data_IF_066186992045
#
_entry.id   IF_066186992045
#
_cell.length_a   1.000
_cell.length_b   1.000
_cell.length_c   1.000
_cell.angle_alpha   90.00
_cell.angle_beta   90.00
_cell.angle_gamma   90.00
#
_symmetry.space_group_name_H-M   'P 1'
#
loop_
_entity.id
_entity.type
_entity.pdbx_description
1 polymer ?
#
# COMPACT_ATOMS: atom_id res chain seq x y z
N UNK A 1 22.81 -15.12 -1.09
CA UNK A 1 21.57 -14.80 -0.49
C UNK A 1 20.14 -14.02 -1.91
N UNK A 2 19.00 -14.78 -1.23
CA UNK A 2 18.46 -14.32 -2.68
C UNK A 2 17.89 -12.87 -2.71
N UNK A 3 17.50 -12.81 -4.22
CA UNK A 3 16.80 -11.21 -4.47
C UNK A 3 15.41 -11.43 -4.47
N UNK A 4 14.95 -10.75 -3.89
CA UNK A 4 13.44 -10.12 -3.37
C UNK A 4 12.97 -9.16 -4.18
N UNK A 5 11.74 -9.21 -5.10
CA UNK A 5 10.95 -8.09 -5.45
C UNK A 5 9.51 -8.06 -4.17
N UNK A 6 9.74 -6.60 -3.67
CA UNK A 6 8.36 -6.47 -2.74
C UNK A 6 7.45 -5.97 -3.33
N UNK A 7 6.54 -6.22 -3.18
CA UNK A 7 4.79 -5.76 -3.50
C UNK A 7 4.05 -5.41 -2.53
N UNK A 8 4.14 -3.99 -2.23
CA UNK A 8 3.05 -3.32 -1.65
C UNK A 8 1.89 -3.24 -1.81
N UNK A 9 0.75 -4.42 -0.79
CA UNK A 9 -0.35 -4.80 -1.38
C UNK A 9 -1.53 -3.36 0.03
N UNK A 10 -0.81 -2.40 0.29
CA UNK A 10 -1.92 -1.24 0.81
C UNK A 10 -1.35 -1.55 2.44
N UNK A 11 -1.92 -1.33 2.90
CA UNK A 11 -3.58 -0.51 3.06
C UNK A 11 -3.04 1.25 2.56
N UNK A 12 -3.67 1.63 1.41
CA UNK A 12 -4.03 2.91 1.21
C UNK A 12 -3.99 4.03 3.12
N UNK A 13 -2.82 4.88 3.15
CA UNK A 13 -2.86 5.60 4.47
C UNK A 13 -2.63 4.59 5.54
N UNK A 14 -1.62 3.41 5.32
CA UNK A 14 -0.91 2.31 6.18
C UNK A 14 0.53 2.80 6.41
N UNK A 15 0.61 3.51 6.37
CA UNK A 15 2.23 4.27 6.01
C UNK A 15 3.17 3.30 4.89
N UNK A 16 2.44 2.89 4.11
CA UNK A 16 3.50 2.72 2.62
C UNK A 16 4.44 3.79 2.42
N UNK A 17 4.22 5.14 2.09
CA UNK A 17 5.08 6.15 2.26
C UNK A 17 6.68 5.98 2.83
N UNK A 18 6.70 6.10 4.54
CA UNK A 18 7.38 5.79 5.17
C UNK A 18 7.98 4.29 4.94
N UNK A 19 7.63 3.47 4.58
CA UNK A 19 8.11 2.39 4.17
C UNK A 19 8.93 2.58 3.06
N UNK A 20 8.04 3.11 1.82
CA UNK A 20 9.36 3.39 1.01
C UNK A 20 10.77 4.13 0.95
N UNK A 21 10.26 5.33 1.97
CA UNK A 21 11.33 6.57 2.17
C UNK A 21 12.24 5.69 2.89
N UNK A 22 12.09 4.79 3.98
CA UNK A 22 12.77 3.71 4.90
C UNK A 22 13.90 2.51 4.05
N UNK A 23 13.12 2.29 2.87
CA UNK A 23 13.68 1.71 1.78
C UNK A 23 14.50 2.32 1.15
N UNK A 24 14.39 3.19 0.49
CA UNK A 24 15.53 4.49 -0.31
C UNK A 24 17.10 4.73 0.56
N UNK A 25 16.70 4.30 1.59
CA UNK A 25 18.09 4.49 2.34
C UNK A 25 19.07 3.62 2.74
N UNK A 26 18.42 2.25 1.78
CA UNK A 26 19.20 1.04 2.04
C UNK A 26 20.35 0.72 0.71
N UNK A 27 21.29 0.43 1.02
CA UNK A 27 22.58 0.40 -0.10
C UNK A 27 21.79 -1.15 -0.61
N UNK A 28 20.97 -1.77 -0.65
CA UNK A 28 20.44 -3.28 -0.95
C UNK A 28 19.35 -2.52 -1.82
N UNK A 29 18.55 -1.71 -2.03
CA UNK A 29 17.67 -1.45 -2.65
C UNK A 29 18.01 -0.81 -3.87
N UNK A 30 17.22 -1.28 -4.89
CA UNK A 30 17.23 -0.49 -5.99
C UNK A 30 16.17 0.01 -6.58
N UNK A 31 15.80 1.47 -6.41
CA UNK A 31 13.76 2.24 -6.98
C UNK A 31 14.33 2.11 -8.36
N UNK A 32 12.76 2.21 -8.45
CA UNK A 32 11.98 2.17 -9.58
C UNK A 32 11.85 3.97 -9.79
N UNK A 33 11.73 4.47 -11.04
CA UNK A 33 11.69 6.03 -11.43
C UNK A 33 10.13 6.36 -10.59
N UNK A 34 9.57 5.43 -9.88
CA UNK A 34 8.03 5.88 -8.77
C UNK A 34 8.20 4.81 -8.25
N UNK A 35 6.98 5.30 -6.80
CA UNK A 35 6.88 4.36 -6.06
C UNK A 35 5.91 3.70 -6.30
N UNK A 36 4.46 3.95 -6.83
CA UNK A 36 2.91 3.23 -7.03
C UNK A 36 3.16 2.87 -8.60
N UNK A 37 3.38 1.76 -9.13
CA UNK A 37 3.48 1.62 -10.78
C UNK A 37 1.90 1.71 -11.07
N UNK A 38 0.84 1.40 -10.23
CA UNK A 38 -0.36 1.10 -10.78
C UNK A 38 -0.54 0.41 -12.45
N UNK A 39 0.04 -0.80 -12.21
CA UNK A 39 0.21 -1.93 -13.54
C UNK A 39 -1.48 -2.63 -13.04
N UNK A 40 -1.52 -3.39 -11.85
CA UNK A 40 -2.16 -4.76 -12.09
C UNK A 40 -3.78 -4.06 -11.66
N UNK A 41 -3.37 -2.84 -10.85
CA UNK A 41 -4.62 -2.90 -10.35
C UNK A 41 -5.66 -2.10 -11.25
N UNK A 42 -4.56 -0.84 -12.36
CA UNK A 42 -5.53 -0.52 -13.68
C UNK A 42 -6.30 -1.13 -14.68
N UNK A 43 -5.70 -2.87 -14.69
CA UNK A 43 -5.92 -3.78 -15.43
C UNK A 43 -7.11 -4.69 -14.84
N UNK A 44 -6.92 -4.53 -13.44
CA UNK A 44 -7.81 -5.49 -12.81
C UNK A 44 -9.42 -4.99 -12.11
N UNK A 45 -8.93 -3.84 -11.73
CA UNK A 45 -10.37 -3.08 -10.84
C UNK A 45 -10.82 -2.04 -11.19
N UNK A 46 -12.45 -2.27 -11.87
CA UNK A 46 -13.22 -1.79 -12.45
C UNK A 46 -13.13 -0.36 -11.54
N UNK A 47 -12.88 0.05 -10.11
CA UNK A 47 -12.54 1.40 -8.80
C UNK A 47 -11.34 2.05 -9.90
N UNK A 48 -10.17 1.41 -10.49
CA UNK A 48 -9.16 1.86 -11.17
C UNK A 48 -9.60 2.61 -12.03
N UNK A 49 -10.23 2.59 -13.18
CA UNK A 49 -10.90 2.76 -14.09
C UNK A 49 -10.05 4.61 -14.19
N UNK A 50 -10.34 5.49 -13.16
CA UNK A 50 -9.86 6.93 -12.95
C UNK A 50 -7.94 6.58 -13.49
N UNK A 51 -7.67 5.72 -12.93
CA UNK A 51 -6.46 5.49 -13.04
C UNK A 51 -5.34 5.13 -14.07
N UNK A 52 -6.11 3.79 -15.04
CA UNK A 52 -5.98 3.60 -16.38
C UNK A 52 -6.74 4.97 -17.23
N UNK A 53 -7.40 5.34 -17.21
CA UNK A 53 -7.97 6.64 -18.06
C UNK A 53 -7.09 7.52 -17.92
N UNK A 54 -6.14 8.40 -16.98
CA UNK A 54 -5.04 9.01 -16.81
C UNK A 54 -3.68 8.45 -17.56
N UNK A 55 -3.21 7.36 -17.23
CA UNK A 55 -2.39 6.07 -17.76
C UNK A 55 -2.42 6.82 -19.22
N UNK A 56 -3.34 6.40 -20.03
CA UNK A 56 -3.28 6.08 -21.37
C UNK A 56 -3.61 7.37 -22.06
N UNK A 57 -4.11 8.45 -21.07
CA UNK A 57 -3.89 10.17 -21.27
C UNK A 57 -3.38 10.47 -21.61
N UNK A 58 -2.01 10.35 -20.38
CA UNK A 58 -0.30 10.72 -20.18
C UNK A 58 0.15 10.11 -21.32
N UNK A 59 0.11 8.63 -21.64
CA UNK A 59 0.92 7.85 -22.39
C UNK A 59 0.84 8.46 -24.35
N UNK A 60 -0.62 8.67 -24.87
CA UNK A 60 -1.17 9.44 -25.69
C UNK A 60 -0.55 10.83 -25.91
N UNK A 61 -0.97 11.60 -25.17
CA UNK A 61 0.01 12.84 -24.97
C UNK A 61 1.65 12.88 -24.82
N UNK A 62 2.23 11.84 -24.63
CA UNK A 62 4.02 11.56 -24.96
C UNK A 62 4.26 11.11 -26.13
N UNK A 63 3.07 10.55 -27.07
CA UNK A 63 3.28 9.95 -28.29
C UNK A 63 2.77 10.80 -29.44
N UNK A 64 2.30 12.10 -29.14
CA UNK A 64 1.90 13.65 -30.25
C UNK A 64 2.58 14.09 -30.17
N UNK A 65 3.69 14.76 -29.69
CA UNK A 65 4.86 15.84 -29.18
C UNK A 65 5.82 15.05 -28.74
N UNK A 66 7.10 14.33 -29.13
CA UNK A 66 8.00 13.95 -28.24
C UNK A 66 9.19 14.62 -28.41
N UNK A 67 9.50 15.57 -27.47
CA UNK A 67 10.77 16.19 -27.32
C UNK A 67 11.76 15.47 -26.81
N UNK A 68 13.23 15.31 -27.37
CA UNK A 68 14.37 14.63 -27.10
C UNK A 68 14.16 15.01 -25.74
N UNK A 69 15.10 14.08 -25.01
CA UNK A 69 15.46 14.28 -23.22
C UNK A 69 14.28 13.87 -22.48
N UNK A 70 12.99 14.50 -23.05
CA UNK A 70 11.50 14.12 -22.26
C UNK A 70 11.41 12.86 -21.41
N UNK A 71 12.22 12.89 -19.83
CA UNK A 71 11.98 11.82 -19.10
C UNK A 71 10.28 10.93 -18.95
N UNK A 72 9.59 12.38 -18.58
CA UNK A 72 8.06 12.13 -18.34
C UNK A 72 7.42 11.31 -19.41
N UNK A 73 7.30 11.71 -20.54
CA UNK A 73 7.35 11.33 -21.50
C UNK A 73 7.69 9.62 -22.14
N UNK A 74 8.86 9.42 -21.55
CA UNK A 74 9.10 8.26 -21.72
C UNK A 74 8.76 7.37 -20.68
N UNK A 75 9.06 7.84 -19.15
CA UNK A 75 8.07 6.61 -18.39
C UNK A 75 6.88 6.74 -18.45
N UNK A 76 6.10 7.64 -19.13
CA UNK A 76 4.37 7.38 -19.50
C UNK A 76 4.17 6.11 -20.46
N UNK A 77 5.18 6.40 -21.33
CA UNK A 77 5.20 5.10 -22.54
C UNK A 77 5.88 3.54 -21.67
N UNK A 78 6.66 3.84 -21.25
CA UNK A 78 7.29 2.73 -20.46
C UNK A 78 6.27 1.42 -19.62
N UNK A 79 5.78 2.83 -18.50
CA UNK A 79 4.78 2.02 -18.03
C UNK A 79 3.37 1.99 -18.62
N UNK A 80 2.77 2.30 -20.00
CA UNK A 80 2.22 1.85 -20.70
C UNK A 80 2.54 0.50 -20.93
N UNK A 81 3.64 0.34 -21.81
CA UNK A 81 4.02 -1.14 -22.24
C UNK A 81 4.05 -2.29 -20.99
N UNK A 82 4.67 -1.93 -19.56
CA UNK A 82 4.03 -3.15 -18.71
C UNK A 82 2.39 -3.13 -18.91
N UNK A 83 1.02 -2.27 -18.63
CA UNK A 83 -0.01 -1.82 -18.64
C UNK A 83 -0.05 -3.22 -19.93
N UNK A 84 0.07 -3.07 -21.05
CA UNK A 84 -0.39 -3.87 -22.20
C UNK A 84 0.44 -5.34 -22.09
N UNK A 85 1.67 -4.89 -21.45
CA UNK A 85 2.54 -6.48 -20.99
C UNK A 85 2.62 -6.66 -19.74
N UNK A 86 2.55 -7.35 -18.67
CA UNK A 86 2.84 -7.48 -17.93
C UNK A 86 4.00 -8.44 -17.77
N UNK A 87 4.70 -8.89 -18.88
CA UNK A 87 5.75 -9.70 -18.62
C UNK A 87 6.69 -8.85 -18.58
N UNK A 88 6.14 -7.63 -19.25
CA UNK A 88 7.40 -6.22 -19.12
C UNK A 88 7.56 -5.57 -17.67
N UNK A 89 6.61 -5.61 -16.91
CA UNK A 89 6.70 -5.31 -15.56
C UNK A 89 7.42 -6.08 -14.70
N UNK A 90 7.75 -7.44 -14.80
CA UNK A 90 8.45 -8.54 -14.06
C UNK A 90 9.85 -8.74 -14.68
N UNK A 91 10.12 -7.84 -16.08
CA UNK A 91 11.27 -8.09 -16.74
C UNK A 91 11.97 -6.34 -16.42
N UNK A 92 11.27 -5.78 -16.22
CA UNK A 92 12.09 -4.38 -15.63
C UNK A 92 12.67 -4.33 -14.40
N UNK A 93 11.69 -5.00 -13.21
CA UNK A 93 12.22 -5.21 -12.04
C UNK A 93 13.12 -6.24 -11.52
N UNK A 94 13.05 -7.48 -12.54
CA UNK A 94 14.46 -8.50 -12.75
C UNK A 94 15.47 -7.44 -13.34
N UNK A 95 15.16 -6.42 -14.02
CA UNK A 95 16.63 -5.63 -14.70
C UNK A 95 16.93 -4.84 -13.75
N UNK A 96 16.16 -4.02 -12.86
CA UNK A 96 16.65 -3.18 -11.35
C UNK A 96 17.72 -4.05 -10.63
N UNK A 97 17.28 -5.33 -10.18
CA UNK A 97 17.76 -6.35 -9.50
C UNK A 97 19.01 -6.31 -9.32
N UNK A 98 19.44 -6.45 -11.19
CA UNK A 98 20.88 -6.99 -12.23
C UNK A 98 21.67 -5.91 -11.86
N UNK A 99 21.06 -4.63 -12.09
CA UNK A 99 22.29 -3.61 -11.82
C UNK A 99 23.46 -3.75 -11.52
N UNK A 100 23.36 -4.10 -9.93
CA UNK A 100 24.63 -4.34 -9.20
C UNK A 100 24.58 -5.68 -8.03
N UNK A 101 25.61 -5.83 -7.90
CA UNK A 101 26.02 -7.55 -7.23
C UNK A 101 25.47 -7.28 -6.04
N UNK A 102 25.48 -5.95 -5.55
CA UNK A 102 24.86 -4.96 -4.41
C UNK A 102 23.35 -5.30 -3.90
N UNK A 103 22.53 -5.34 -5.25
CA UNK A 103 21.53 -4.98 -4.81
C UNK A 103 20.50 -6.59 -4.64
N UNK A 104 19.84 -6.75 -4.02
CA UNK A 104 18.97 -7.29 -2.92
C UNK A 104 17.35 -7.30 -2.92
N UNK A 105 17.04 -5.70 -3.14
CA UNK A 105 15.51 -5.52 -3.17
C UNK A 105 15.46 -4.69 -4.16
N UNK A 106 13.94 -5.04 -4.67
CA UNK A 106 13.13 -4.04 -5.67
C UNK A 106 11.98 -4.10 -5.14
N UNK A 107 11.48 -2.75 -5.34
CA UNK A 107 9.60 -2.59 -4.49
C UNK A 107 8.51 -1.97 -5.71
N UNK A 108 7.81 -2.27 -5.77
CA UNK A 108 6.57 -1.81 -6.74
C UNK A 108 5.40 -1.52 -5.26
N UNK A 109 5.01 -0.40 -4.63
CA UNK A 109 4.45 -0.21 -3.41
C UNK A 109 2.93 0.77 -3.84
N UNK A 110 2.26 0.33 -4.53
CA UNK A 110 0.93 0.61 -4.59
C UNK A 110 -0.30 0.05 -3.90
N UNK A 111 -0.60 1.11 -3.14
CA UNK A 111 -1.75 0.66 -1.71
C UNK A 111 -2.80 -0.35 -2.53
N UNK A 112 -3.28 0.18 -3.92
CA UNK A 112 -4.62 -0.74 -4.25
C UNK A 112 -4.24 -2.06 -4.61
N UNK A 113 -2.84 -2.73 -4.58
CA UNK A 113 -3.20 -4.17 -5.22
C UNK A 113 -3.15 -4.70 -3.92
N UNK A 114 -3.53 -4.33 -2.81
CA UNK A 114 -4.43 -4.84 -1.84
C UNK A 114 -6.13 -5.73 -1.95
N UNK A 115 -5.90 -5.11 -3.44
CA UNK A 115 -7.48 -6.13 -3.46
C UNK A 115 -7.68 -5.98 -5.09
N UNK A 116 -6.55 -7.02 -5.32
CA UNK A 116 -6.17 -7.72 -5.79
C UNK A 116 -6.60 -9.26 -5.78
N UNK A 117 -7.01 -9.89 -6.78
CA UNK A 117 -7.44 -11.42 -6.60
C UNK A 117 -6.44 -11.84 -6.11
N UNK A 118 -6.51 -13.60 -5.72
CA UNK A 118 -5.46 -14.41 -5.50
C UNK A 118 -4.85 -15.32 -6.78
N UNK A 119 -5.60 -15.03 -7.82
CA UNK A 119 -5.14 -15.65 -9.15
C UNK A 119 -3.99 -14.29 -9.67
N UNK A 120 -4.63 -12.82 -9.27
CA UNK A 120 -3.40 -12.05 -9.98
C UNK A 120 -2.14 -12.39 -8.79
N UNK A 121 -2.22 -12.60 -7.77
CA UNK A 121 -0.95 -12.43 -7.20
C UNK A 121 -0.49 -14.05 -7.18
N UNK A 122 -0.43 -14.63 -7.39
CA UNK A 122 0.14 -16.04 -8.03
C UNK A 122 0.34 -15.82 -9.31
N UNK A 123 -0.07 -14.98 -10.33
CA UNK A 123 0.58 -14.81 -11.44
C UNK A 123 1.94 -14.05 -11.20
N UNK A 124 1.66 -13.06 -10.34
CA UNK A 124 2.92 -12.42 -9.83
C UNK A 124 3.74 -13.17 -9.30
N UNK A 125 3.57 -13.81 -7.95
CA UNK A 125 4.70 -14.94 -7.58
C UNK A 125 5.21 -15.46 -8.84
N UNK A 126 4.28 -16.33 -9.57
CA UNK A 126 4.89 -17.32 -10.54
C UNK A 126 5.85 -16.70 -11.28
N UNK A 127 5.65 -15.55 -11.87
CA UNK A 127 6.51 -14.45 -13.16
C UNK A 127 7.65 -14.08 -12.25
N UNK A 128 8.27 -13.87 -11.34
CA UNK A 128 9.38 -13.67 -10.15
C UNK A 128 10.08 -14.81 -10.21
N UNK A 129 8.82 -15.80 -9.93
CA UNK A 129 10.17 -17.23 -9.52
C UNK A 129 10.46 -17.66 -10.75
N UNK A 130 9.82 -18.13 -11.71
CA UNK A 130 10.35 -18.27 -13.06
C UNK A 130 11.92 -17.40 -13.30
N UNK A 131 12.52 -16.53 -12.72
CA UNK A 131 13.85 -15.69 -12.86
C UNK A 131 14.17 -15.68 -10.93
N UNK A 132 13.95 -16.57 -10.86
CA UNK A 132 14.89 -17.08 -9.36
C UNK A 132 14.88 -15.54 -8.20
N UNK A 133 13.57 -15.16 -8.98
CA UNK A 133 13.11 -14.09 -7.55
C UNK A 133 12.40 -14.41 -6.63
N UNK A 134 12.15 -13.94 -5.23
CA UNK A 134 11.37 -13.92 -4.42
C UNK A 134 10.54 -12.98 -4.29
N UNK A 135 8.98 -13.02 -3.96
CA UNK A 135 7.74 -12.42 -4.14
C UNK A 135 8.14 -12.42 -2.80
N UNK A 136 7.90 -11.21 -1.76
CA UNK A 136 7.33 -10.64 -0.59
C UNK A 136 6.55 -10.10 -0.76
N UNK A 137 5.04 -10.30 -0.42
CA UNK A 137 3.65 -9.14 -0.23
C UNK A 137 4.41 -8.35 1.42
N UNK A 138 4.07 -7.16 1.10
CA UNK A 138 4.11 -6.42 2.44
C UNK A 138 2.47 -5.87 2.47
N UNK A 139 1.43 -6.09 3.67
CA UNK A 139 0.51 -5.54 4.00
C UNK A 139 0.65 -4.72 5.15
N UNK A 140 0.83 -3.66 5.33
CA UNK A 140 0.63 -2.61 6.15
C UNK A 140 -1.23 -2.33 6.66
N UNK A 141 -1.39 -2.30 7.69
CA UNK A 141 -2.47 -1.80 8.28
C UNK A 141 -2.57 -1.41 9.36
N UNK A 142 -3.89 -0.33 9.55
CA UNK A 142 -4.14 0.80 10.29
C UNK A 142 -5.69 0.91 10.84
N UNK A 143 -6.01 0.95 11.97
CA UNK A 143 -7.44 1.45 12.39
C UNK A 143 -8.48 1.89 11.44
N UNK A 144 -9.28 0.84 11.10
CA UNK A 144 -10.25 1.15 9.56
C UNK A 144 -10.58 3.14 10.08
N UNK A 145 -10.67 3.50 10.95
CA UNK A 145 -11.50 4.80 11.22
C UNK A 145 -10.43 5.63 11.44
N UNK A 146 -9.47 5.57 11.79
CA UNK A 146 -7.83 6.24 11.42
C UNK A 146 -7.79 6.31 9.85
N UNK A 147 -7.87 5.27 9.38
CA UNK A 147 -7.44 5.38 7.96
C UNK A 147 -8.26 6.07 6.76
N UNK A 148 -9.53 5.58 7.28
CA UNK A 148 -10.59 6.21 6.72
C UNK A 148 -10.72 8.04 6.61
N UNK A 149 -10.41 8.66 7.87
CA UNK A 149 -10.32 9.73 8.69
C UNK A 149 -8.55 10.32 8.01
N UNK A 150 -7.70 9.84 7.57
CA UNK A 150 -6.76 10.08 7.38
C UNK A 150 -6.68 9.97 5.69
N UNK A 151 -7.77 9.63 5.01
CA UNK A 151 -8.07 9.39 3.65
C UNK A 151 -9.01 10.92 3.32
N UNK A 152 -9.86 11.29 4.16
CA UNK A 152 -10.42 12.20 4.09
C UNK A 152 -9.66 13.51 4.76
N UNK A 153 -8.69 13.82 5.45
CA UNK A 153 -7.46 14.58 5.55
C UNK A 153 -7.04 14.62 4.29
N UNK A 154 -7.04 13.42 3.62
CA UNK A 154 -5.93 13.82 2.43
C UNK A 154 -6.97 14.69 1.22
N UNK A 155 -7.93 14.03 0.82
CA UNK A 155 -8.99 15.07 0.22
C UNK A 155 -9.17 16.21 0.22
N UNK A 156 -9.14 16.44 1.71
CA UNK A 156 -9.54 17.70 2.11
C UNK A 156 -8.64 19.05 1.82
N UNK A 157 -7.13 18.65 1.79
CA UNK A 157 -6.32 18.82 1.28
C UNK A 157 -5.84 19.40 0.22
N UNK A 158 -6.05 18.27 -0.73
CA UNK A 158 -5.90 18.37 -2.55
C UNK A 158 -7.01 19.28 -3.05
N UNK A 159 -8.22 19.39 -2.40
CA UNK A 159 -9.18 20.64 -2.37
C UNK A 159 -9.59 21.62 -2.16
N UNK A 160 -8.72 21.40 -1.09
CA UNK A 160 -8.50 23.24 -0.28
C UNK A 160 -7.95 24.01 -1.54
N UNK A 161 -7.13 23.82 -2.67
CA UNK A 161 -5.88 24.09 -3.46
C UNK A 161 -7.05 24.88 -4.62
N UNK A 162 -7.81 24.20 -4.63
CA UNK A 162 -8.98 24.44 -5.66
C UNK A 162 -10.62 25.16 -5.39
N UNK A 163 -10.71 25.42 -4.11
CA UNK A 163 -11.97 25.96 -3.60
C UNK A 163 -13.29 25.53 -3.50
N UNK A 164 -13.94 25.44 -2.60
CA UNK A 164 -14.86 24.99 -1.94
C UNK A 164 -15.93 23.62 -2.38
N UNK A 165 -15.13 22.46 -1.41
CA UNK A 165 -15.79 21.13 -1.25
C UNK A 165 -15.07 20.27 -0.77
N UNK A 166 -13.95 20.90 0.62
CA UNK A 166 -13.21 20.29 1.43
C UNK A 166 -14.06 20.41 2.69
N UNK A 167 -14.46 19.63 3.25
CA UNK A 167 -15.28 19.77 4.52
C UNK A 167 -14.26 18.53 5.20
N UNK A 168 -13.15 18.79 5.47
CA UNK A 168 -12.44 18.11 6.63
C UNK A 168 -13.96 17.67 8.09
N UNK A 169 -14.57 16.96 7.56
CA UNK A 169 -15.54 16.74 8.52
C UNK A 169 -15.79 15.37 9.62
N UNK A 170 -16.12 15.26 10.41
CA UNK A 170 -16.92 13.79 10.91
C UNK A 170 -18.11 13.50 9.68
N UNK A 171 -18.68 14.72 9.42
CA UNK A 171 -20.36 14.35 8.56
C UNK A 171 -19.51 13.98 7.00
N UNK A 172 -18.59 14.29 6.60
CA UNK A 172 -17.94 13.57 5.56
C UNK A 172 -17.58 12.64 5.38
N UNK A 173 -16.78 12.08 6.43
CA UNK A 173 -16.05 10.60 6.97
C UNK A 173 -17.95 9.62 7.16
N UNK A 174 -18.58 10.68 7.99
CA UNK A 174 -19.99 9.06 7.97
C UNK A 174 -20.92 9.22 7.00
N UNK A 175 -20.90 10.10 6.08
CA UNK A 175 -21.23 10.19 4.68
C UNK A 175 -20.56 8.73 3.51
N UNK A 176 -19.12 9.21 3.67
CA UNK A 176 -18.38 8.70 2.79
C UNK A 176 -17.80 6.80 3.61
N UNK A 177 -17.85 6.89 4.28
CA UNK A 177 -17.69 5.53 5.31
C UNK A 177 -17.44 4.44 4.50
N UNK A 178 -18.52 4.44 3.83
CA UNK A 178 -19.34 2.64 3.25
C UNK A 178 -19.67 2.79 1.74
N UNK A 179 -19.15 4.24 1.07
CA UNK A 179 -18.62 4.35 -0.62
C UNK A 179 -18.04 3.28 -0.83
N UNK A 180 -18.15 2.81 -1.72
CA UNK A 180 -17.08 1.62 -2.44
C UNK A 180 -15.62 2.04 -2.90
N UNK A 181 -15.22 3.15 -2.93
CA UNK A 181 -14.09 3.66 -2.72
C UNK A 181 -13.27 3.97 -1.34
N UNK A 182 -14.36 3.62 -0.24
CA UNK A 182 -13.67 4.05 1.12
C UNK A 182 -13.44 2.48 1.36
N UNK A 183 -15.17 1.42 1.56
CA UNK A 183 -15.05 0.19 2.15
C UNK A 183 -13.98 -0.80 0.96
N UNK A 184 -13.91 -0.53 -0.32
CA UNK A 184 -12.92 -1.56 -0.65
C UNK A 184 -11.45 -1.22 -0.63
N UNK A 185 -11.15 -0.67 -0.06
CA UNK A 185 -9.59 -0.03 0.45
C UNK A 185 -9.83 -0.33 2.12
N UNK A 186 -10.75 -0.56 3.09
CA UNK A 186 -10.72 -1.29 4.40
C UNK A 186 -11.29 -2.65 4.82
N UNK A 187 -11.39 -3.25 3.80
CA UNK A 187 -11.60 -4.89 3.42
C UNK A 187 -10.45 -5.65 3.52
N UNK A 188 -9.71 -5.24 4.97
CA UNK A 188 -8.58 -5.86 5.41
C UNK A 188 -8.45 -7.51 5.88
N UNK A 189 -9.93 -8.10 5.73
CA UNK A 189 -10.29 -9.36 5.45
C UNK A 189 -10.62 -10.15 4.46
N UNK A 190 -10.30 -9.18 2.90
CA UNK A 190 -10.59 -9.86 2.22
C UNK A 190 -9.47 -9.69 1.26
N UNK A 191 -8.54 -8.49 1.79
CA UNK A 191 -6.95 -8.53 1.48
C UNK A 191 -6.05 -10.10 2.26
N UNK A 192 -6.51 -10.41 3.51
CA UNK A 192 -5.79 -11.01 3.90
C UNK A 192 -6.30 -12.73 3.45
N UNK A 193 -7.51 -12.67 3.22
CA UNK A 193 -7.74 -14.24 2.80
C UNK A 193 -6.95 -14.21 1.34
N UNK A 194 -7.37 -13.16 0.11
CA UNK A 194 -7.09 -13.40 -0.65
C UNK A 194 -5.05 -13.54 -1.08
N UNK A 195 -4.39 -13.07 0.36
CA UNK A 195 -2.86 -13.59 0.44
C UNK A 195 -2.77 -14.86 0.53
N UNK A 196 -3.64 -15.09 1.94
CA UNK A 196 -3.41 -16.32 2.45
C UNK A 196 -3.85 -17.64 1.30
N UNK A 197 -4.62 -17.66 0.50
CA UNK A 197 -4.81 -18.35 -0.39
C UNK A 197 -3.69 -18.76 -1.52
N UNK A 198 -2.36 -17.59 -1.08
CA UNK A 198 -1.47 -18.01 -2.18
C UNK A 198 -0.03 -18.00 -1.35
N UNK A 199 0.22 -17.37 -0.82
CA UNK A 199 1.62 -17.18 0.20
C UNK A 199 0.85 -17.83 1.40
N UNK A 200 2.33 -18.65 1.91
CA UNK A 200 2.51 -19.02 3.41
C UNK A 200 2.29 -17.77 4.29
N UNK A 201 1.58 -18.22 5.37
CA UNK A 201 2.06 -16.90 6.41
C UNK A 201 3.19 -16.13 6.93
N UNK A 202 4.33 -16.81 6.56
CA UNK A 202 6.01 -16.50 6.94
C UNK A 202 6.57 -15.85 5.38
N UNK A 203 5.66 -16.01 4.38
CA UNK A 203 5.98 -15.58 3.02
C UNK A 203 5.36 -14.13 3.19
N UNK A 204 4.53 -13.66 3.58
CA UNK A 204 3.98 -12.16 4.05
C UNK A 204 4.61 -11.71 5.04
N UNK A 205 4.76 -10.05 4.88
CA UNK A 205 4.91 -9.28 5.88
C UNK A 205 3.33 -8.33 5.97
N UNK A 206 3.56 -8.91 7.31
CA UNK A 206 2.45 -8.25 7.69
C UNK A 206 2.34 -7.34 8.80
N UNK A 207 2.30 -5.96 8.76
CA UNK A 207 1.94 -4.77 9.78
C UNK A 207 1.18 -4.16 10.08
N UNK A 208 1.35 -3.28 11.37
CA UNK A 208 0.51 -2.53 12.11
C UNK A 208 0.89 -0.82 11.83
N UNK A 209 0.50 0.11 11.74
CA UNK A 209 1.14 1.04 11.58
C UNK A 209 1.54 1.65 12.67
N UNK A 210 0.79 1.78 13.50
CA UNK A 210 0.91 1.51 15.30
C UNK A 210 2.55 1.49 15.40
N UNK A 211 2.87 0.46 15.38
CA UNK A 211 3.85 -0.41 15.52
C UNK A 211 5.33 -0.27 14.60
N UNK A 212 4.54 0.85 13.29
CA UNK A 212 6.09 0.28 12.22
C UNK A 212 6.81 0.79 12.36
N UNK A 213 6.91 2.21 13.17
CA UNK A 213 8.13 3.00 13.80
C UNK A 213 9.05 2.37 14.22
N UNK A 214 8.87 1.44 14.83
CA UNK A 214 9.46 0.80 15.97
C UNK A 214 11.13 -0.10 14.89
N UNK A 215 12.38 0.02 15.85
CA UNK A 215 13.37 -1.11 15.40
C UNK A 215 13.01 -2.20 15.29
N UNK A 216 12.12 -2.60 16.01
CA UNK A 216 11.94 -4.32 16.43
C UNK A 216 10.79 -4.33 15.08
N UNK A 217 9.95 -3.67 14.36
CA UNK A 217 9.07 -4.23 13.08
C UNK A 217 10.20 -3.78 11.95
N UNK A 218 10.55 -2.81 12.14
CA UNK A 218 12.05 -2.49 11.16
C UNK A 218 12.53 -3.64 10.79
N UNK A 219 13.48 -3.98 12.06
CA UNK A 219 14.30 -5.12 11.44
C UNK A 219 13.71 -6.59 10.71
N UNK A 220 13.00 -6.80 11.57
CA UNK A 220 11.79 -8.03 10.66
C UNK A 220 11.70 -8.01 9.65
N UNK A 221 11.40 -6.33 9.21
CA UNK A 221 11.00 -6.28 7.65
C UNK A 221 12.41 -6.68 6.64
N UNK A 222 13.36 -6.10 7.48
CA UNK A 222 14.95 -6.24 6.39
C UNK A 222 15.03 -7.69 6.68
N UNK A 223 14.68 -8.51 7.60
CA UNK A 223 15.45 -9.98 7.79
C UNK A 223 13.87 -10.29 6.70
N UNK A 224 13.34 -10.56 6.50
CA UNK A 224 12.16 -10.77 5.73
C UNK A 224 12.72 -10.25 4.47
N UNK A 225 12.82 -9.46 3.62
CA UNK A 225 13.12 -8.58 2.84
C UNK A 225 14.17 -9.10 2.30
N UNK A 226 15.56 -9.72 3.33
CA UNK A 226 16.60 -10.13 2.86
C UNK A 226 17.99 -8.42 2.53
N UNK A 227 17.47 -8.06 3.07
CA UNK A 227 18.51 -6.71 3.16
C UNK A 227 19.05 -6.30 4.65
N UNK A 228 20.04 -5.63 5.09
CA UNK A 228 20.86 -5.27 6.31
C UNK A 228 19.69 -3.71 6.62
N UNK A 229 19.63 -3.99 8.00
CA UNK A 229 18.53 -3.25 8.79
C UNK A 229 19.99 -1.92 8.74
N UNK A 230 19.05 -0.65 8.41
CA UNK A 230 19.58 0.39 8.53
C UNK A 230 18.69 1.38 9.72
N UNK A 231 19.38 1.90 10.14
CA UNK A 231 18.69 3.01 11.52
C UNK A 231 17.39 4.00 11.03
N UNK A 232 16.78 3.94 11.27
CA UNK A 232 15.53 4.85 10.75
C UNK A 232 15.85 6.44 10.85
N UNK A 233 16.16 7.56 9.82
CA UNK A 233 15.59 8.96 10.21
C UNK A 233 14.67 9.16 11.24
N UNK A 234 15.05 9.26 12.63
CA UNK A 234 13.42 9.70 13.16
C UNK A 234 12.92 10.82 12.95
N UNK A 235 14.14 11.62 12.33
CA UNK A 235 13.39 13.33 12.70
C UNK A 235 12.84 13.63 11.38
N UNK A 236 13.15 12.79 9.91
CA UNK A 236 12.23 12.57 9.11
C UNK A 236 10.97 12.55 8.97
N UNK A 237 10.31 12.34 9.85
CA UNK A 237 8.57 11.60 10.50
C UNK A 237 7.67 12.43 9.24
N UNK A 238 7.57 11.99 8.36
CA UNK A 238 6.72 11.69 7.32
C UNK A 238 5.23 12.45 7.47
N UNK A 239 4.58 13.35 7.59
CA UNK A 239 3.08 13.78 7.87
C UNK A 239 2.83 13.03 8.84
N UNK A 240 3.10 13.45 10.25
CA UNK A 240 2.18 13.83 11.38
C UNK A 240 1.03 15.10 11.04
N UNK A 241 0.12 15.18 10.42
CA UNK A 241 -0.76 15.76 10.33
C UNK A 241 -1.20 16.66 11.54
N UNK A 242 -1.14 17.94 11.82
CA UNK A 242 -1.80 18.44 13.52
C UNK A 242 -3.14 17.64 13.23
N UNK A 243 -3.42 17.44 14.54
CA UNK A 243 -5.03 16.60 15.20
C UNK A 243 -5.95 18.12 15.40
N UNK A 244 -6.31 18.90 14.32
CA UNK A 244 -7.46 19.71 14.63
C UNK A 244 -8.43 19.25 14.85
N UNK A 245 -9.32 18.51 14.63
CA UNK A 245 -10.15 17.89 14.52
C UNK A 245 -10.70 16.53 14.96
N UNK A 246 -11.58 16.60 16.38
CA UNK A 246 -11.42 15.02 17.13
C UNK A 246 -12.96 14.59 16.52
N UNK A 247 -13.00 13.47 15.93
CA UNK A 247 -14.02 13.11 15.62
C UNK A 247 -14.75 12.13 16.74
N UNK A 248 -15.95 12.77 16.71
CA UNK A 248 -16.75 12.36 17.65
C UNK A 248 -17.00 10.67 17.87
N UNK A 249 -17.41 10.46 18.82
CA UNK A 249 -16.99 9.11 19.63
C UNK A 249 -18.13 8.44 18.82
N UNK A 250 -19.38 9.25 18.86
CA UNK A 250 -20.74 8.24 18.35
C UNK A 250 -20.28 7.91 16.32
N UNK A 251 -19.35 8.71 15.87
CA UNK A 251 -18.63 8.77 14.52
C UNK A 251 -18.17 7.55 14.24
N UNK A 252 -17.14 7.71 15.44
CA UNK A 252 -15.83 6.64 15.66
C UNK A 252 -16.92 5.20 16.08
N UNK A 253 -17.71 5.11 16.66
CA UNK A 253 -18.50 3.99 16.57
C UNK A 253 -19.34 3.13 15.94
N UNK A 254 -20.17 4.33 14.96
CA UNK A 254 -21.25 3.61 14.42
C UNK A 254 -19.94 2.99 12.56
N UNK A 255 -19.12 3.64 12.67
CA UNK A 255 -17.77 3.20 11.54
C UNK A 255 -17.11 2.28 11.88
N UNK A 256 -16.88 2.03 12.96
CA UNK A 256 -16.15 1.16 13.63
C UNK A 256 -17.24 -0.70 13.99
N UNK A 257 -18.31 -0.02 14.19
CA UNK A 257 -19.46 -1.29 13.91
C UNK A 257 -19.84 -1.68 12.82
N UNK A 258 -19.13 -0.56 11.37
CA UNK A 258 -19.50 -1.11 9.99
C UNK A 258 -18.74 -1.83 9.85
N UNK A 259 -17.44 -1.82 9.89
CA UNK A 259 -15.93 -2.36 10.09
C UNK A 259 -16.21 -3.88 10.59
N UNK A 260 -16.83 -4.21 11.56
CA UNK A 260 -16.79 -5.16 12.22
C UNK A 260 -15.93 -6.66 12.09
N UNK A 261 -16.31 -6.93 10.97
CA UNK A 261 -16.11 -8.28 10.41
C UNK A 261 -14.40 -7.70 10.02
N UNK A 262 -14.18 -6.36 9.53
CA UNK A 262 -12.69 -6.47 9.23
C UNK A 262 -11.56 -6.50 10.88
N UNK A 263 -11.94 -6.08 11.89
CA UNK A 263 -11.67 -5.91 13.14
C UNK A 263 -11.45 -7.25 13.96
N UNK A 264 -13.08 -8.42 13.44
CA UNK A 264 -13.05 -9.59 14.19
C UNK A 264 -12.19 -10.36 13.00
N UNK A 265 -11.90 -10.45 11.99
CA UNK A 265 -10.46 -11.11 11.05
C UNK A 265 -9.14 -10.93 11.28
N UNK A 266 -8.72 -9.29 11.35
CA UNK A 266 -7.84 -9.17 12.01
C UNK A 266 -7.12 -9.89 13.06
N UNK A 267 -8.36 -9.67 14.18
CA UNK A 267 -7.81 -10.26 15.74
C UNK A 267 -7.45 -11.93 15.55
N UNK A 268 -8.58 -12.51 14.91
CA UNK A 268 -8.55 -13.92 14.48
C UNK A 268 -6.87 -14.35 13.86
N UNK A 269 -6.64 -13.57 12.68
CA UNK A 269 -5.44 -13.78 12.02
C UNK A 269 -4.38 -13.76 12.76
N UNK A 270 -4.57 -13.04 13.92
CA UNK A 270 -3.12 -12.23 14.94
C UNK A 270 -3.54 -12.70 16.65
N UNK A 271 -3.87 -13.65 16.62
CA UNK A 271 -4.16 -13.75 18.61
C UNK A 271 -3.16 -13.30 19.05
N UNK A 272 -1.93 -13.11 18.75
CA UNK A 272 -0.58 -12.49 19.59
C UNK A 272 -0.89 -11.29 19.92
N UNK A 273 -1.49 -10.81 19.54
CA UNK A 273 -1.80 -8.77 19.14
C UNK A 273 -2.95 -8.84 19.78
N UNK A 274 -2.47 -7.68 20.90
CA UNK A 274 -4.06 -6.86 21.65
C UNK A 274 -4.07 -6.48 20.64
N UNK A 275 -5.38 -6.40 19.78
CA UNK A 275 -6.20 -5.43 18.56
C UNK A 275 -6.00 -4.04 19.35
N UNK A 276 -6.93 -4.26 21.05
CA UNK A 276 -7.47 -3.48 21.46
C UNK A 276 -6.73 -2.15 21.78
N UNK A 277 -4.90 -2.58 22.06
CA UNK A 277 -4.10 -1.49 22.48
C UNK A 277 -3.25 -0.89 21.20
N UNK A 278 -3.67 -1.34 19.69
CA UNK A 278 -2.62 -0.54 18.92
C UNK A 278 -4.35 0.02 18.43
N UNK A 279 -5.63 -0.60 17.99
CA UNK A 279 -6.38 0.58 17.16
C UNK A 279 -7.74 0.76 18.49
N UNK A 280 -7.89 1.92 18.60
CA UNK A 280 -8.43 2.35 19.72
C UNK A 280 -9.99 2.24 19.51
N UNK A 281 -10.63 2.20 18.22
CA UNK A 281 -12.06 1.98 17.60
C UNK A 281 -12.07 0.76 17.71
N UNK A 282 -11.44 -0.61 18.06
CA UNK A 282 -11.66 -1.77 18.14
C UNK A 282 -12.60 -1.88 19.84
N UNK A 283 -12.24 -1.15 20.37
CA UNK A 283 -13.17 -0.92 21.80
C UNK A 283 -14.66 -1.26 21.76
N UNK A 284 -15.03 -0.67 20.41
CA UNK A 284 -16.60 -0.83 20.53
C UNK A 284 -16.98 -2.24 19.38
N UNK A 285 -16.00 -2.95 19.07
CA UNK A 285 -16.11 -3.94 18.51
C UNK A 285 -16.21 -5.67 19.17
N UNK A 286 -14.81 -5.58 19.34
CA UNK A 286 -14.01 -6.46 20.35
C UNK A 286 -14.39 -6.52 21.64
N UNK A 287 -14.73 -7.50 21.84
CA UNK A 287 -14.75 -8.00 23.57
C UNK A 287 -13.26 -8.04 24.46
N UNK A 288 -12.95 -8.00 25.40
CA UNK A 288 -11.87 -7.98 26.34
C UNK A 288 -11.19 -9.35 26.54
N UNK A 289 -11.99 -10.00 25.93
CA UNK A 289 -11.65 -11.32 26.04
C UNK A 289 -12.19 -12.39 24.75
N UNK A 290 -11.76 -11.64 23.41
CA UNK A 290 -12.27 -12.32 22.16
C UNK A 290 -10.73 -12.75 22.04
#
# INVERSE_FOLDING_TARGET
MTKTFLLGVGCQKGGTTWLYDYLMGSPSFAHGYRKEYHVFDALDLPSEQGVRNRLLAKAHAASTDPSPGDRVAARAAHRLSMYLDPELYVAYFTGLLHRSPETRLVADMTPAYGMLSADRFRQIRDGFAERGIRTLPVFLMRDPVERIWSQVRMHARLYDEHAAASQESAAFLLEHHATPAYERRTRYDQTLAALAAVFAPDEVFHGFYEQLFTEQTTRRLCEQAGIPFVVPDVDKRVHASPTTDVVPESTVQLVAEHYREVYVAVQQRFPEVVLRDLWTSSRYVLTPDA
#
